data_IF_568488884738
#
_entry.id   IF_568488884738
#
_cell.length_a   1.000
_cell.length_b   1.000
_cell.length_c   1.000
_cell.angle_alpha   90.00
_cell.angle_beta   90.00
_cell.angle_gamma   90.00
#
_symmetry.space_group_name_H-M   'P 1'
#
loop_
_entity.id
_entity.type
_entity.pdbx_description
1 polymer ?
#
# COMPACT_ATOMS: atom_id res chain seq x y z
N UNK A 1 5.23 -6.11 -5.53
CA UNK A 1 5.81 -5.76 -7.13
C UNK A 1 5.29 -4.60 -7.39
N UNK A 2 5.91 -3.76 -8.47
CA UNK A 2 5.46 -2.71 -8.69
C UNK A 2 5.03 -2.70 -10.38
N UNK A 3 4.49 -1.89 -10.74
CA UNK A 3 3.95 -2.12 -12.50
C UNK A 3 4.62 -2.06 -13.25
N UNK A 4 5.67 -1.48 -13.41
CA UNK A 4 6.13 -1.80 -14.07
C UNK A 4 7.20 -2.80 -14.58
N UNK A 5 7.40 -3.68 -13.20
CA UNK A 5 7.90 -5.01 -13.31
C UNK A 5 6.76 -6.13 -13.45
N UNK A 6 5.11 -6.23 -13.27
CA UNK A 6 4.15 -6.48 -14.01
C UNK A 6 4.37 -6.57 -15.59
N UNK A 7 4.38 -5.22 -16.04
CA UNK A 7 4.05 -5.01 -17.73
C UNK A 7 5.67 -5.98 -17.98
N UNK A 8 6.38 -5.58 -17.73
CA UNK A 8 8.21 -6.51 -17.89
C UNK A 8 7.68 -7.78 -17.79
N UNK A 9 7.00 -8.51 -16.74
CA UNK A 9 6.96 -9.79 -16.97
C UNK A 9 5.61 -10.06 -18.25
N UNK A 10 4.37 -9.20 -18.35
CA UNK A 10 3.72 -9.84 -19.39
C UNK A 10 4.32 -9.39 -20.41
N UNK A 11 5.23 -8.60 -20.86
CA UNK A 11 5.73 -8.56 -22.24
C UNK A 11 7.04 -9.76 -22.14
N UNK A 12 7.93 -10.16 -21.09
CA UNK A 12 8.34 -11.59 -21.60
C UNK A 12 7.33 -12.55 -21.55
N UNK A 13 6.29 -12.82 -20.98
CA UNK A 13 5.13 -14.37 -21.16
C UNK A 13 4.63 -13.76 -22.44
N UNK A 14 4.50 -13.06 -22.98
CA UNK A 14 4.00 -12.86 -24.54
C UNK A 14 4.93 -13.20 -25.63
N UNK A 15 6.23 -13.22 -25.53
CA UNK A 15 7.12 -12.98 -26.48
C UNK A 15 7.62 -14.13 -26.33
N UNK A 16 8.13 -15.15 -25.11
CA UNK A 16 8.34 -16.16 -25.14
C UNK A 16 7.48 -17.21 -24.60
N UNK A 17 7.80 -18.42 -25.25
CA UNK A 17 7.06 -19.98 -24.46
C UNK A 17 8.13 -20.35 -22.98
N UNK A 18 7.33 -19.45 -22.12
CA UNK A 18 8.21 -20.24 -21.15
C UNK A 18 7.72 -21.19 -20.49
N UNK A 19 8.15 -22.49 -19.70
CA UNK A 19 8.45 -23.30 -18.56
C UNK A 19 7.78 -22.88 -17.50
N UNK A 20 6.89 -23.87 -16.85
CA UNK A 20 6.60 -23.03 -15.67
C UNK A 20 7.82 -23.13 -14.33
N UNK A 21 8.97 -23.70 -14.44
CA UNK A 21 10.67 -23.30 -13.99
C UNK A 21 10.80 -22.33 -14.03
N UNK A 22 10.79 -21.53 -15.17
CA UNK A 22 11.24 -20.04 -15.86
C UNK A 22 9.87 -18.97 -15.16
N UNK A 23 8.64 -19.45 -15.53
CA UNK A 23 7.45 -18.51 -15.01
C UNK A 23 8.16 -18.40 -13.40
N UNK A 24 8.04 -19.19 -12.41
CA UNK A 24 8.35 -19.27 -11.28
C UNK A 24 10.12 -18.82 -10.66
N UNK A 25 10.71 -18.86 -11.45
CA UNK A 25 12.17 -18.29 -11.24
C UNK A 25 12.28 -16.59 -11.87
N UNK A 26 11.13 -16.13 -12.57
CA UNK A 26 11.51 -14.90 -12.74
C UNK A 26 10.47 -14.11 -11.78
N UNK A 27 9.03 -15.11 -10.66
CA UNK A 27 8.65 -14.65 -10.03
C UNK A 27 9.65 -14.25 -8.69
N UNK A 28 10.24 -14.97 -8.81
CA UNK A 28 11.52 -15.34 -7.21
C UNK A 28 12.44 -13.68 -7.39
N UNK A 29 12.46 -13.26 -8.46
CA UNK A 29 13.66 -12.37 -8.46
C UNK A 29 12.80 -10.74 -7.63
N UNK A 30 11.82 -10.47 -8.21
CA UNK A 30 10.92 -8.94 -8.29
C UNK A 30 10.28 -9.32 -6.41
N UNK A 31 9.87 -10.48 -6.22
CA UNK A 31 9.16 -10.80 -5.35
C UNK A 31 9.89 -11.43 -3.79
N UNK A 32 9.25 -10.74 -2.59
CA UNK A 32 9.79 -11.91 -1.18
C UNK A 32 8.77 -12.94 -1.39
N UNK A 33 9.33 -14.09 -0.46
CA UNK A 33 8.41 -15.15 -0.72
C UNK A 33 6.86 -14.72 -0.26
N UNK A 34 6.18 -13.76 0.91
CA UNK A 34 5.25 -13.35 0.99
C UNK A 34 4.53 -12.83 -0.06
N UNK A 35 4.67 -12.35 -0.90
CA UNK A 35 4.54 -11.45 -1.94
C UNK A 35 3.80 -12.22 -3.13
N UNK A 36 4.68 -13.25 -3.44
CA UNK A 36 4.73 -14.63 -4.25
C UNK A 36 3.72 -15.25 -3.77
N UNK A 37 3.42 -15.87 -2.90
CA UNK A 37 2.71 -16.68 -2.00
C UNK A 37 1.08 -15.60 -2.24
N UNK A 38 1.10 -14.41 -1.81
CA UNK A 38 -0.11 -13.72 -2.41
C UNK A 38 -0.14 -13.62 -3.37
N UNK A 39 0.27 -13.19 -4.27
CA UNK A 39 0.06 -13.39 -5.98
C UNK A 39 -0.96 -14.62 -6.48
N UNK A 40 -0.27 -15.81 -6.03
CA UNK A 40 -0.41 -17.04 -6.07
C UNK A 40 -1.38 -17.69 -5.45
N UNK A 41 -2.31 -16.93 -4.27
CA UNK A 41 -3.24 -17.08 -3.64
C UNK A 41 -4.33 -16.48 -4.23
N UNK A 42 -3.95 -14.82 -4.66
CA UNK A 42 -4.75 -14.23 -5.29
C UNK A 42 -5.27 -14.74 -6.66
N UNK A 43 -4.17 -15.62 -7.45
CA UNK A 43 -4.59 -15.91 -8.52
C UNK A 43 -5.66 -17.15 -8.82
N UNK A 44 -4.79 -18.27 -7.78
CA UNK A 44 -5.98 -19.13 -7.44
C UNK A 44 -7.28 -19.01 -7.05
N UNK A 45 -7.54 -17.76 -6.50
CA UNK A 45 -9.24 -17.65 -5.74
C UNK A 45 -9.64 -16.87 -7.69
N UNK A 46 -9.09 -15.93 -7.92
CA UNK A 46 -9.41 -15.64 -8.97
C UNK A 46 -9.87 -16.77 -10.13
N UNK A 47 -9.04 -17.32 -10.42
CA UNK A 47 -9.39 -18.60 -11.76
C UNK A 47 -11.00 -19.76 -11.29
N UNK A 48 -10.79 -19.64 -9.62
CA UNK A 48 -11.99 -20.53 -8.88
C UNK A 48 -12.92 -19.49 -9.50
N UNK A 49 -13.10 -18.29 -9.27
CA UNK A 49 -14.28 -17.07 -9.09
C UNK A 49 -14.45 -17.13 -11.06
N UNK A 50 -13.64 -16.97 -11.90
CA UNK A 50 -13.78 -16.68 -13.15
C UNK A 50 -12.92 -17.69 -14.17
N UNK A 51 -13.47 -19.20 -14.07
CA UNK A 51 -12.92 -20.15 -14.86
C UNK A 51 -12.96 -19.90 -16.44
N UNK A 52 -12.21 -19.48 -16.71
CA UNK A 52 -11.67 -19.58 -18.29
C UNK A 52 -12.49 -20.73 -19.14
N UNK A 53 -13.09 -21.02 -20.33
CA UNK A 53 -13.37 -21.68 -21.11
C UNK A 53 -12.69 -21.41 -22.66
N UNK A 54 -12.11 -23.23 -22.54
CA UNK A 54 -11.36 -22.85 -23.72
C UNK A 54 -12.52 -23.32 -24.66
N UNK A 55 -12.68 -22.60 -26.10
CA UNK A 55 -13.24 -22.80 -27.01
C UNK A 55 -12.46 -22.37 -28.35
N UNK A 56 -11.79 -23.93 -28.75
CA UNK A 56 -11.39 -23.78 -30.60
C UNK A 56 -12.91 -24.15 -30.99
N UNK A 57 -12.74 -23.31 -31.76
CA UNK A 57 -13.68 -22.95 -33.13
C UNK A 57 -13.97 -24.14 -33.85
N UNK A 58 -13.21 -25.09 -33.94
CA UNK A 58 -11.94 -26.31 -34.45
C UNK A 58 -13.05 -27.63 -33.95
N UNK A 59 -13.72 -27.76 -32.35
CA UNK A 59 -13.57 -29.24 -31.90
C UNK A 59 -14.89 -28.63 -31.01
N UNK A 60 -15.97 -29.39 -31.31
CA UNK A 60 -16.66 -29.92 -30.28
C UNK A 60 -16.37 -30.29 -29.01
N UNK A 61 -17.09 -29.82 -27.91
CA UNK A 61 -16.67 -29.93 -26.51
C UNK A 61 -16.20 -31.52 -26.47
N UNK A 62 -15.22 -32.12 -26.65
CA UNK A 62 -15.17 -33.72 -26.17
C UNK A 62 -15.26 -33.83 -24.48
N UNK A 63 -16.51 -34.79 -24.47
CA UNK A 63 -16.57 -35.18 -23.10
C UNK A 63 -16.04 -35.95 -22.20
N UNK A 64 -14.88 -36.63 -23.05
CA UNK A 64 -13.80 -36.76 -22.61
C UNK A 64 -12.42 -36.45 -21.87
N UNK A 65 -12.11 -35.35 -22.15
CA UNK A 65 -11.30 -34.51 -21.65
C UNK A 65 -11.62 -34.11 -20.32
N UNK A 66 -11.14 -33.95 -19.30
CA UNK A 66 -10.72 -34.18 -17.88
C UNK A 66 -11.09 -32.36 -17.94
N UNK A 67 -11.94 -32.38 -16.26
CA UNK A 67 -12.80 -31.01 -16.23
C UNK A 67 -11.67 -30.45 -16.13
N UNK A 68 -12.02 -28.64 -16.65
CA UNK A 68 -10.39 -27.69 -17.07
C UNK A 68 -10.07 -27.39 -15.62
N UNK A 69 -8.52 -27.15 -15.66
CA UNK A 69 -7.85 -26.99 -13.91
C UNK A 69 -8.49 -25.43 -13.42
N UNK A 70 -8.82 -25.54 -12.26
CA UNK A 70 -9.39 -24.92 -11.56
C UNK A 70 -8.76 -24.56 -9.89
N UNK A 71 -8.62 -23.29 -9.54
CA UNK A 71 -7.86 -23.06 -8.70
C UNK A 71 -6.38 -23.81 -8.50
N UNK A 72 -5.76 -24.38 -7.27
CA UNK A 72 -4.53 -24.90 -7.58
C UNK A 72 -4.13 -25.91 -8.36
N UNK A 73 -4.90 -26.51 -9.54
CA UNK A 73 -4.27 -26.84 -10.47
C UNK A 73 -4.16 -26.35 -11.56
N UNK A 74 -4.66 -25.01 -11.88
CA UNK A 74 -4.43 -23.96 -12.83
C UNK A 74 -3.59 -23.04 -12.58
N UNK A 75 -3.08 -22.57 -11.23
CA UNK A 75 -1.85 -21.71 -10.63
C UNK A 75 -1.38 -23.15 -9.35
N UNK A 76 -0.09 -24.02 -10.68
CA UNK A 76 0.24 -25.26 -9.33
C UNK A 76 1.31 -24.46 -8.84
N UNK A 77 1.62 -24.72 -7.36
CA UNK A 77 2.74 -24.36 -6.76
C UNK A 77 4.41 -25.21 -6.84
N UNK A 78 3.76 -26.61 -7.32
CA UNK A 78 4.59 -28.10 -7.84
C UNK A 78 4.73 -27.87 -9.17
N UNK A 79 5.99 -28.35 -9.96
CA UNK A 79 5.96 -28.98 -11.68
C UNK A 79 4.78 -29.65 -11.85
N UNK A 80 3.98 -28.71 -12.87
CA UNK A 80 2.65 -29.57 -12.87
C UNK A 80 3.09 -30.85 -14.60
N UNK A 81 4.10 -30.93 -14.51
CA UNK A 81 4.53 -31.95 -15.55
C UNK A 81 4.02 -31.77 -16.91
N UNK A 82 3.33 -30.25 -17.48
CA UNK A 82 2.49 -30.11 -18.78
C UNK A 82 3.22 -30.23 -19.96
N UNK A 83 2.59 -31.26 -20.80
CA UNK A 83 3.37 -31.83 -21.71
C UNK A 83 3.48 -30.48 -22.73
N UNK A 84 5.13 -30.53 -23.09
CA UNK A 84 5.83 -29.82 -24.19
C UNK A 84 4.76 -30.18 -25.24
N UNK A 85 4.56 -28.84 -26.36
CA UNK A 85 4.05 -29.13 -27.64
C UNK A 85 2.78 -29.21 -27.74
N UNK A 86 1.80 -29.79 -27.28
CA UNK A 86 0.91 -30.15 -27.30
C UNK A 86 -0.48 -29.12 -26.79
N UNK A 87 -2.01 -29.40 -27.50
CA UNK A 87 -2.86 -28.17 -27.90
C UNK A 87 -3.03 -27.55 -26.17
N UNK A 88 -3.16 -28.97 -25.42
CA UNK A 88 -3.88 -29.13 -24.03
C UNK A 88 -2.54 -28.27 -23.46
N UNK A 89 -1.33 -29.18 -23.11
CA UNK A 89 0.02 -27.99 -22.52
C UNK A 89 0.45 -27.08 -23.17
N UNK A 90 -0.13 -26.21 -24.31
CA UNK A 90 0.15 -24.71 -24.70
C UNK A 90 -1.03 -24.11 -23.80
N UNK A 91 -2.37 -24.33 -23.93
CA UNK A 91 -3.34 -24.43 -23.33
C UNK A 91 -3.22 -24.13 -21.74
N UNK A 92 -2.69 -25.09 -20.86
CA UNK A 92 -2.33 -25.26 -19.80
C UNK A 92 -1.74 -23.83 -19.07
N UNK A 93 -0.28 -23.99 -20.30
CA UNK A 93 0.69 -22.87 -19.78
C UNK A 93 -0.07 -21.52 -20.22
N UNK A 94 -0.72 -21.42 -20.80
CA UNK A 94 -1.06 -19.79 -21.09
C UNK A 94 -2.55 -19.37 -19.91
N UNK A 95 -3.22 -20.68 -19.88
CA UNK A 95 -3.91 -20.31 -18.67
C UNK A 95 -3.03 -19.44 -17.18
N UNK A 96 -2.39 -20.39 -16.98
CA UNK A 96 -1.88 -20.22 -15.77
C UNK A 96 -0.84 -19.06 -15.58
N UNK A 97 -0.82 -18.72 -16.90
CA UNK A 97 0.21 -17.52 -17.28
C UNK A 97 -1.08 -16.21 -17.16
N UNK A 98 -2.54 -16.25 -17.44
CA UNK A 98 -3.31 -15.14 -17.42
C UNK A 98 -3.40 -15.32 -15.99
N UNK A 99 -3.83 -16.16 -14.94
CA UNK A 99 -4.07 -16.28 -13.77
C UNK A 99 -2.91 -15.93 -13.09
N UNK A 100 -1.78 -15.84 -12.81
CA UNK A 100 -0.28 -15.20 -12.38
C UNK A 100 -0.54 -14.22 -12.72
N UNK A 101 -0.75 -13.19 -13.79
CA UNK A 101 -0.74 -11.94 -14.19
C UNK A 101 -1.98 -11.17 -13.21
N UNK A 102 -3.19 -11.69 -13.21
CA UNK A 102 -4.09 -11.66 -12.28
C UNK A 102 -4.01 -11.12 -10.93
N UNK A 103 -3.33 -12.46 -10.59
CA UNK A 103 -2.54 -12.39 -8.98
C UNK A 103 -2.17 -11.88 -8.59
N UNK A 104 -0.80 -11.30 -9.50
CA UNK A 104 -0.19 -10.53 -9.85
C UNK A 104 -0.31 -8.45 -9.20
N UNK A 105 -1.40 -8.51 -10.41
CA UNK A 105 -2.31 -6.82 -10.57
C UNK A 105 -2.78 -6.72 -9.35
N UNK A 106 -4.15 -7.91 -8.72
CA UNK A 106 -4.48 -7.52 -7.75
C UNK A 106 -3.32 -7.57 -6.14
N UNK A 107 -2.65 -8.34 -6.13
CA UNK A 107 -1.03 -8.04 -5.17
C UNK A 107 -0.56 -7.05 -5.16
N UNK A 108 -0.89 -6.09 -6.35
CA UNK A 108 0.31 -4.99 -6.98
C UNK A 108 0.38 -3.69 -5.70
N UNK A 109 1.84 -3.66 -5.00
CA UNK A 109 1.82 -2.82 -3.78
C UNK A 109 1.88 -1.28 -4.99
N UNK A 110 0.96 -0.48 -4.28
CA UNK A 110 0.83 1.05 -4.91
C UNK A 110 2.55 0.85 -4.26
N UNK A 111 2.78 1.86 -5.50
CA UNK A 111 4.14 2.49 -5.14
C UNK A 111 4.37 3.42 -4.27
N UNK A 112 5.30 3.25 -3.15
CA UNK A 112 5.38 3.68 -2.17
C UNK A 112 5.62 5.44 -2.02
N UNK A 113 4.54 6.27 -2.39
CA UNK A 113 4.75 7.70 -2.85
C UNK A 113 5.22 8.88 -1.66
N UNK A 114 6.56 8.47 -1.39
CA UNK A 114 7.11 9.67 -0.17
C UNK A 114 6.80 11.34 -0.72
N UNK A 115 6.82 11.24 -1.90
CA UNK A 115 6.61 12.68 -2.01
C UNK A 115 5.46 13.29 -1.68
N UNK A 116 4.04 12.45 -2.11
CA UNK A 116 3.07 12.91 -1.58
C UNK A 116 2.73 12.95 0.06
N UNK A 117 3.16 12.05 0.23
CA UNK A 117 3.60 12.26 2.02
C UNK A 117 3.88 13.23 2.69
N UNK A 118 4.94 13.55 2.64
CA UNK A 118 5.53 15.15 2.13
C UNK A 118 4.90 16.72 1.59
N UNK A 119 4.01 16.56 1.34
CA UNK A 119 2.88 17.38 1.03
C UNK A 119 2.14 17.72 2.01
N UNK A 120 2.07 17.18 2.96
CA UNK A 120 0.89 16.96 3.91
C UNK A 120 1.84 17.86 5.35
N UNK A 121 1.92 19.09 5.43
CA UNK A 121 2.21 20.08 6.53
C UNK A 121 1.12 20.56 7.41
N UNK A 122 1.16 20.84 8.61
CA UNK A 122 0.74 21.48 9.69
C UNK A 122 0.15 23.00 9.23
N UNK A 123 -1.00 22.92 9.80
CA UNK A 123 -1.89 24.47 9.25
C UNK A 123 -2.02 24.93 10.84
N UNK A 124 -1.41 25.95 10.73
CA UNK A 124 -1.51 26.80 12.32
C UNK A 124 -2.96 26.40 12.56
N UNK A 125 -4.14 26.65 12.04
CA UNK A 125 -5.41 26.56 13.03
C UNK A 125 -6.12 25.01 12.62
N UNK A 126 -4.93 24.67 12.74
CA UNK A 126 -5.86 23.00 12.52
C UNK A 126 -5.23 22.19 14.43
N UNK A 127 -5.54 21.77 14.68
CA UNK A 127 -5.70 20.59 15.64
C UNK A 127 -5.23 19.92 15.45
N UNK A 128 -4.13 19.09 16.39
CA UNK A 128 -2.82 17.77 16.23
C UNK A 128 -3.91 16.68 15.87
N UNK A 129 -4.97 16.65 16.08
CA UNK A 129 -5.49 15.58 15.76
C UNK A 129 -6.42 15.38 14.43
N UNK A 130 -6.62 16.98 13.54
CA UNK A 130 -6.49 16.48 12.53
C UNK A 130 -6.01 16.46 11.64
N UNK A 131 -4.27 17.02 12.09
CA UNK A 131 -3.60 16.59 11.37
C UNK A 131 -3.23 15.23 11.21
N UNK A 132 -2.74 14.89 12.33
CA UNK A 132 -2.85 13.45 12.51
C UNK A 132 -3.73 12.50 11.44
N UNK A 133 -5.00 12.72 11.54
CA UNK A 133 -5.61 11.87 10.85
C UNK A 133 -5.41 12.29 9.05
N UNK A 134 -5.09 13.91 8.82
CA UNK A 134 -4.60 13.89 6.88
C UNK A 134 -3.53 12.51 7.13
N UNK A 135 -2.24 12.81 7.82
CA UNK A 135 -1.26 11.90 7.91
C UNK A 135 -1.66 10.26 7.58
N UNK A 136 -2.48 9.71 8.41
CA UNK A 136 -3.05 8.40 8.46
C UNK A 136 -3.51 8.15 7.18
N UNK A 137 -4.86 8.96 6.66
CA UNK A 137 -5.64 9.29 5.46
C UNK A 137 -4.45 9.21 4.16
N UNK A 138 -3.20 10.14 4.29
CA UNK A 138 -2.89 10.45 3.46
C UNK A 138 -1.74 8.77 2.93
N UNK A 139 -1.57 8.10 4.39
CA UNK A 139 -0.85 6.83 4.44
C UNK A 139 -1.76 5.93 3.59
N UNK A 140 -2.57 5.75 4.02
CA UNK A 140 -3.48 4.41 3.38
C UNK A 140 -3.83 5.17 1.80
N UNK A 141 -3.76 6.35 1.32
CA UNK A 141 -4.03 6.78 0.11
C UNK A 141 -2.93 6.78 -0.61
N UNK A 142 -1.53 6.82 -0.50
CA UNK A 142 -1.08 6.67 -1.15
C UNK A 142 0.46 5.37 -0.88
N UNK A 143 0.33 4.84 -0.07
CA UNK A 143 1.25 3.77 0.36
C UNK A 143 0.11 2.50 0.20
N UNK A 144 1.21 1.18 0.62
CA UNK A 144 0.54 -0.09 0.56
C UNK A 144 0.76 -0.47 2.07
N UNK A 145 1.42 0.44 2.94
CA UNK A 145 1.38 -0.07 4.02
C UNK A 145 0.28 0.00 5.05
N UNK A 146 -0.26 -1.40 5.34
CA UNK A 146 -1.25 -1.64 6.38
C UNK A 146 -1.33 -0.44 7.52
N UNK A 147 -2.67 -0.08 7.82
CA UNK A 147 -2.82 1.24 8.91
C UNK A 147 -2.03 0.84 10.35
N UNK A 148 -2.18 -0.86 10.29
CA UNK A 148 -1.95 -0.89 12.01
C UNK A 148 -0.60 -1.16 11.76
N UNK A 149 0.54 -1.65 10.78
CA UNK A 149 1.84 -2.03 11.08
C UNK A 149 2.77 -1.41 11.73
N UNK A 150 3.83 -1.70 12.18
CA UNK A 150 4.94 -1.26 12.75
C UNK A 150 5.74 -0.41 11.92
N UNK A 151 5.80 -0.33 10.50
CA UNK A 151 5.86 0.44 9.63
C UNK A 151 5.15 1.86 9.35
N UNK A 152 3.77 1.75 9.74
CA UNK A 152 2.96 2.80 9.63
C UNK A 152 3.31 3.68 10.54
N UNK A 153 3.46 3.14 11.98
CA UNK A 153 3.69 3.72 13.54
C UNK A 153 5.03 4.57 13.08
N UNK A 154 6.51 3.81 12.40
CA UNK A 154 7.34 4.64 12.22
C UNK A 154 7.22 6.01 11.26
N UNK A 155 6.17 5.89 10.54
CA UNK A 155 6.17 6.73 9.44
C UNK A 155 5.49 7.71 9.77
N UNK A 156 4.38 7.42 10.36
CA UNK A 156 3.51 8.49 11.20
C UNK A 156 4.53 9.18 11.84
N UNK A 157 5.06 8.67 13.40
CA UNK A 157 5.67 9.34 14.03
C UNK A 157 7.19 10.32 13.39
N UNK A 158 7.37 10.33 12.17
CA UNK A 158 8.67 10.85 11.50
C UNK A 158 7.99 12.11 11.17
N UNK A 159 6.66 11.62 10.49
CA UNK A 159 5.97 12.81 9.71
C UNK A 159 5.22 13.81 10.69
N UNK A 160 4.77 13.22 11.56
CA UNK A 160 4.11 13.76 12.70
C UNK A 160 4.74 14.90 13.59
N UNK A 161 6.62 14.59 13.77
CA UNK A 161 7.39 15.66 13.95
C UNK A 161 8.04 16.38 12.68
N UNK A 162 8.07 15.90 12.05
CA UNK A 162 9.11 16.56 10.68
C UNK A 162 8.26 17.47 10.33
N UNK A 163 7.04 17.56 10.04
CA UNK A 163 5.75 18.37 9.42
C UNK A 163 4.74 19.23 10.29
N UNK A 164 5.40 19.00 11.85
CA UNK A 164 4.93 20.15 12.79
C UNK A 164 5.09 21.18 12.28
N UNK A 165 4.18 22.51 12.94
CA UNK A 165 4.83 23.63 12.85
C UNK A 165 6.54 23.89 14.12
N UNK A 166 7.44 24.97 13.52
CA UNK A 166 8.15 25.15 14.13
C UNK A 166 8.54 24.66 15.62
N UNK A 167 8.00 25.64 15.98
CA UNK A 167 7.78 25.66 17.58
C UNK A 167 7.49 23.91 18.73
N UNK A 168 6.01 23.80 17.62
CA UNK A 168 5.54 22.20 18.30
C UNK A 168 6.65 21.34 17.61
N UNK A 169 7.47 21.30 16.88
CA UNK A 169 8.69 20.17 15.98
C UNK A 169 9.85 20.14 16.99
N UNK A 170 10.14 21.17 17.55
CA UNK A 170 11.17 21.17 18.51
C UNK A 170 10.88 21.05 19.52
N UNK A 171 9.46 20.69 20.26
CA UNK A 171 9.24 20.28 21.86
C UNK A 171 9.22 18.74 20.84
N UNK A 172 8.63 18.28 20.36
CA UNK A 172 8.22 16.73 19.66
C UNK A 172 9.71 16.14 19.52
N UNK A 173 10.61 17.08 18.48
CA UNK A 173 12.17 16.19 18.68
C UNK A 173 12.56 15.91 19.81
N UNK A 174 12.80 16.95 20.93
CA UNK A 174 13.50 16.57 22.25
C UNK A 174 12.46 15.27 22.75
N UNK A 175 10.70 15.12 23.04
CA UNK A 175 11.03 14.07 23.44
C UNK A 175 11.44 12.86 22.34
N UNK A 176 10.74 12.59 21.15
CA UNK A 176 11.62 11.36 20.52
C UNK A 176 13.04 10.58 20.79
N UNK A 177 13.94 11.93 21.40
CA UNK A 177 15.01 11.44 21.82
C UNK A 177 15.31 10.22 23.07
N UNK A 178 13.90 10.42 23.46
CA UNK A 178 13.52 9.49 25.23
C UNK A 178 13.09 8.35 25.15
N UNK A 179 13.09 7.58 26.07
CA UNK A 179 12.17 5.99 25.59
C UNK A 179 10.76 6.49 25.60
N UNK A 180 10.20 7.78 25.59
CA UNK A 180 8.56 8.13 25.83
C UNK A 180 8.04 8.57 24.32
N UNK A 181 9.58 8.36 23.11
CA UNK A 181 9.41 8.78 21.87
C UNK A 181 8.00 8.28 21.08
N UNK A 182 6.89 7.56 21.53
CA UNK A 182 5.73 7.31 20.97
C UNK A 182 5.09 7.81 20.18
N UNK A 183 3.90 7.67 19.30
CA UNK A 183 3.23 8.27 18.61
C UNK A 183 2.29 9.19 19.55
N UNK A 184 1.55 8.02 20.64
CA UNK A 184 0.39 8.66 21.95
C UNK A 184 1.38 10.01 22.36
N UNK A 185 2.70 10.20 23.12
CA UNK A 185 3.24 10.68 23.70
C UNK A 185 3.30 12.11 23.02
N UNK A 186 3.44 11.81 21.86
CA UNK A 186 4.05 13.27 21.13
C UNK A 186 2.49 13.79 21.03
N UNK A 187 1.79 12.79 20.25
CA UNK A 187 0.14 13.77 20.54
C UNK A 187 -0.13 14.07 21.63
N UNK A 188 -0.13 13.50 22.68
CA UNK A 188 -0.08 14.59 23.95
C UNK A 188 0.62 15.68 24.01
N UNK A 189 1.79 15.90 23.76
CA UNK A 189 2.62 16.94 23.82
C UNK A 189 2.44 18.11 22.88
N UNK A 190 1.86 17.86 21.82
CA UNK A 190 1.52 18.15 20.70
C UNK A 190 -0.10 19.05 20.91
N UNK A 191 -0.89 17.98 21.31
CA UNK A 191 -2.20 18.77 22.40
C UNK A 191 -1.97 19.88 22.89
N UNK A 192 -1.64 19.62 24.20
CA UNK A 192 -0.77 20.51 25.69
C UNK A 192 -0.16 21.89 24.68
N UNK A 193 0.54 22.08 23.97
CA UNK A 193 1.47 23.11 23.18
C UNK A 193 0.07 23.95 22.22
N UNK A 194 -0.93 23.48 21.63
CA UNK A 194 -1.58 23.70 20.99
C UNK A 194 -2.62 24.74 21.79
N UNK A 195 -3.29 23.73 22.53
CA UNK A 195 -4.06 24.60 24.16
C UNK A 195 -3.64 26.02 24.62
N UNK A 196 -2.33 25.49 25.11
CA UNK A 196 -1.89 26.82 25.84
C UNK A 196 -1.30 27.88 24.66
N UNK A 197 -1.04 27.57 23.33
CA UNK A 197 -0.96 29.08 22.83
C UNK A 197 -2.05 29.98 22.48
N UNK A 198 -3.35 28.62 22.53
CA UNK A 198 -5.29 29.38 22.24
C UNK A 198 -5.66 30.00 24.01
N UNK A 199 -4.78 29.64 24.90
CA UNK A 199 -5.09 30.52 26.00
C UNK A 199 -4.56 31.66 25.93
N UNK A 200 -2.97 31.70 25.44
CA UNK A 200 -2.30 32.82 25.54
C UNK A 200 -2.61 34.07 24.58
N UNK A 201 -3.43 34.07 22.98
CA UNK A 201 -3.44 34.54 22.22
C UNK A 201 -4.72 34.93 22.55
N UNK A 202 -6.02 34.49 23.53
CA UNK A 202 -6.98 35.07 23.95
C UNK A 202 -7.03 35.67 24.84
N UNK A 203 -5.55 35.25 25.87
CA UNK A 203 -5.52 36.53 27.47
C UNK A 203 -4.65 38.21 26.51
N UNK A 204 -3.89 37.49 25.65
CA UNK A 204 -3.14 38.55 24.77
C UNK A 204 -3.97 39.38 23.57
N UNK A 205 -4.99 39.21 23.26
CA UNK A 205 -6.21 39.80 22.85
C UNK A 205 -7.37 40.54 23.85
N UNK A 206 -7.31 39.81 24.84
CA UNK A 206 -8.45 40.51 25.86
C UNK A 206 -7.14 42.11 26.65
N UNK A 207 -6.38 41.99 26.68
CA UNK A 207 -5.11 42.87 27.44
C UNK A 207 -5.19 44.13 26.22
N UNK A 208 -5.24 43.55 24.74
CA UNK A 208 -4.98 44.94 24.18
C UNK A 208 -6.39 45.10 24.02
N UNK A 209 -7.35 44.96 24.34
CA UNK A 209 -8.90 45.24 24.41
C UNK A 209 -8.93 46.04 25.53
N UNK A 210 -8.59 45.71 26.50
CA UNK A 210 -8.52 46.09 27.82
C UNK A 210 -7.81 48.24 27.69
N UNK A 211 -5.91 47.90 27.43
CA UNK A 211 -5.26 48.67 26.63
C UNK A 211 -5.87 49.94 25.96
N UNK A 212 -6.91 49.47 25.30
CA UNK A 212 -7.68 50.41 24.04
C UNK A 212 -8.66 51.04 24.53
N UNK A 213 -9.02 50.10 25.45
CA UNK A 213 -10.63 50.67 26.56
C UNK A 213 -10.04 52.20 27.29
N UNK A 214 -8.96 51.47 28.07
CA UNK A 214 -8.28 52.96 29.17
C UNK A 214 -7.96 53.64 28.35
N UNK A 215 -7.07 53.53 27.11
CA UNK A 215 -6.55 54.88 26.17
C UNK A 215 -7.60 56.03 25.65
N UNK A 216 -8.96 55.29 25.58
CA UNK A 216 -10.12 56.39 24.98
C UNK A 216 -11.06 56.74 26.13
N UNK A 217 -10.89 56.39 27.40
CA UNK A 217 -11.06 57.23 28.62
C UNK A 217 -10.43 58.31 29.07
N UNK A 218 -9.46 58.37 28.45
CA UNK A 218 -8.84 59.97 28.67
C UNK A 218 -8.56 60.70 27.06
#
# INVERSE_FOLDING_TARGET
>A
MTLTNIEAFQNVTQVFDLSWKNVMLLLNQPLTNSEKQAALQAAETFGDDHPLTYHDARTERDPTLEPFPRGKQAVPTADPQWEPDTATGNWQRKHSLAYILEGLRRTKTKPFNYSKLSTISYNLEENPSAFLERLREALIKYTSIGPDSFEAEILLKDKFITQAAPDIRRKLQKLAIGPEGTLDQLFKVANSVHYNWDQEEAQDKERKIRKKAEALAF
#
